data_IF_812971131887
#
_entry.id   IF_812971131887
#
_cell.length_a   1.000
_cell.length_b   1.000
_cell.length_c   1.000
_cell.angle_alpha   90.00
_cell.angle_beta   90.00
_cell.angle_gamma   90.00
#
_symmetry.space_group_name_H-M   'P 1'
#
loop_
_entity.id
_entity.type
_entity.pdbx_description
1 polymer ?
#
# COMPACT_ATOMS: atom_id res chain seq x y z
N UNK A 1 -12.80 26.29 -5.65
CA UNK A 1 -11.88 25.01 -4.96
C UNK A 1 -12.58 23.99 -5.42
N UNK A 2 -12.50 23.07 -5.99
CA UNK A 2 -13.40 22.00 -6.19
C UNK A 2 -13.29 20.92 -4.61
N UNK A 3 -14.53 21.03 -4.02
CA UNK A 3 -14.32 20.03 -2.67
C UNK A 3 -14.92 18.95 -3.19
N UNK A 4 -14.24 18.10 -3.03
CA UNK A 4 -15.14 16.43 -3.02
C UNK A 4 -16.13 16.07 -2.28
N UNK A 5 -17.18 16.17 -3.12
CA UNK A 5 -18.54 16.10 -2.03
C UNK A 5 -18.62 14.90 -1.28
N UNK A 6 -17.88 14.09 -1.72
CA UNK A 6 -18.09 12.34 -0.78
C UNK A 6 -16.23 11.57 -0.94
N UNK A 7 -16.20 10.97 0.25
CA UNK A 7 -14.63 10.23 0.15
C UNK A 7 -15.54 8.71 -0.45
N UNK A 8 -15.03 8.22 -1.44
CA UNK A 8 -15.68 6.62 -2.01
C UNK A 8 -14.99 5.82 -1.02
N UNK A 9 -15.99 5.07 -1.03
CA UNK A 9 -15.97 4.07 0.19
C UNK A 9 -14.49 2.96 -0.65
N UNK A 10 -14.35 3.05 0.63
CA UNK A 10 -12.88 1.88 0.23
C UNK A 10 -13.31 0.59 -0.01
N UNK A 11 -13.15 0.62 -1.29
CA UNK A 11 -13.53 -1.21 -2.05
C UNK A 11 -13.00 -2.24 -0.88
N UNK A 12 -13.60 -3.08 -0.41
CA UNK A 12 -13.29 -4.05 0.26
C UNK A 12 -11.94 -4.79 -0.17
N UNK A 13 -11.07 -4.84 0.80
CA UNK A 13 -9.92 -5.84 0.56
C UNK A 13 -9.93 -6.98 0.28
N UNK A 14 -10.34 -7.31 -1.42
CA UNK A 14 -10.22 -8.66 -2.04
C UNK A 14 -8.72 -9.86 -1.70
N UNK A 15 -9.26 -10.45 -1.10
CA UNK A 15 -7.83 -11.50 -1.01
C UNK A 15 -7.43 -12.01 -2.41
N UNK A 16 -6.42 -11.77 -2.43
CA UNK A 16 -5.44 -12.48 -4.40
C UNK A 16 -5.93 -13.80 -4.34
N UNK A 17 -6.73 -14.33 -5.22
CA UNK A 17 -7.26 -15.94 -5.96
C UNK A 17 -5.69 -16.79 -5.21
N UNK A 18 -5.94 -17.54 -4.62
CA UNK A 18 -5.15 -19.07 -3.78
C UNK A 18 -4.42 -18.58 -2.19
N UNK A 19 -4.81 -17.33 -1.99
CA UNK A 19 -4.18 -17.02 -0.60
C UNK A 19 -5.09 -18.11 0.38
N UNK A 20 -4.77 -18.65 1.30
CA UNK A 20 -5.64 -19.49 2.49
C UNK A 20 -5.66 -18.45 3.63
N UNK A 21 -6.70 -17.72 3.50
CA UNK A 21 -6.83 -16.58 5.16
C UNK A 21 -6.44 -17.35 5.98
N UNK A 22 -5.72 -16.74 7.25
CA UNK A 22 -5.48 -17.16 8.22
C UNK A 22 -6.41 -17.77 9.33
N UNK A 23 -6.77 -18.80 9.66
CA UNK A 23 -7.73 -19.50 10.67
C UNK A 23 -7.64 -18.80 11.32
N UNK A 24 -9.04 -18.09 11.44
CA UNK A 24 -9.94 -17.68 12.73
C UNK A 24 -10.17 -18.63 14.13
N UNK A 25 -9.43 -18.51 14.90
CA UNK A 25 -9.30 -19.34 15.87
C UNK A 25 -10.52 -19.34 17.12
N UNK A 26 -10.84 -17.76 17.30
CA UNK A 26 -11.61 -17.33 18.21
C UNK A 26 -12.23 -15.64 18.18
N UNK A 27 -13.24 -15.43 18.37
CA UNK A 27 -13.54 -13.87 18.85
C UNK A 27 -12.52 -13.02 19.92
N UNK A 28 -12.20 -12.03 19.49
CA UNK A 28 -11.32 -11.15 20.45
C UNK A 28 -11.80 -11.09 22.33
N UNK A 29 -11.34 -11.69 23.04
CA UNK A 29 -11.87 -11.55 24.47
C UNK A 29 -11.49 -10.20 24.95
N UNK A 30 -12.11 -9.20 25.64
CA UNK A 30 -11.24 -8.09 26.91
C UNK A 30 -10.25 -8.12 27.27
N UNK A 31 -9.91 -9.25 27.74
CA UNK A 31 -8.14 -9.40 28.37
C UNK A 31 -7.40 -9.27 26.74
N UNK A 32 -7.91 -10.00 25.54
CA UNK A 32 -6.71 -9.50 24.56
C UNK A 32 -6.88 -8.17 24.24
N UNK A 33 -7.57 -7.25 24.32
CA UNK A 33 -7.69 -6.10 24.16
C UNK A 33 -7.14 -5.28 24.88
N UNK A 34 -7.18 -5.63 26.18
CA UNK A 34 -6.18 -5.25 27.47
C UNK A 34 -4.85 -5.31 27.09
N UNK A 35 -4.18 -6.89 26.02
CA UNK A 35 -2.80 -7.17 26.02
C UNK A 35 -2.49 -6.70 24.81
N UNK A 36 -3.19 -6.21 23.76
CA UNK A 36 -3.20 -5.03 22.23
C UNK A 36 -2.90 -3.67 23.04
N UNK A 37 -3.38 -3.21 24.02
CA UNK A 37 -3.15 -1.87 23.92
C UNK A 37 -1.89 -1.42 24.92
N UNK A 38 -1.43 -2.55 25.62
CA UNK A 38 -0.10 -2.87 26.67
C UNK A 38 1.18 -2.98 25.26
N UNK A 39 0.53 -3.88 24.49
CA UNK A 39 1.88 -4.42 23.35
C UNK A 39 1.40 -2.68 22.67
N UNK A 40 0.96 -2.14 21.62
CA UNK A 40 1.07 -0.53 21.40
C UNK A 40 1.39 0.29 21.83
N UNK A 41 1.46 0.16 23.65
CA UNK A 41 2.82 0.58 24.60
C UNK A 41 3.96 0.79 24.23
N UNK A 42 3.92 -0.50 24.82
CA UNK A 42 5.53 -1.03 24.38
C UNK A 42 6.04 -0.83 22.90
N UNK A 43 5.56 -0.95 22.03
CA UNK A 43 5.86 -0.54 20.93
C UNK A 43 6.37 1.17 20.40
N UNK A 44 5.25 2.00 20.87
CA UNK A 44 5.75 3.27 21.08
C UNK A 44 6.82 3.72 21.76
N UNK A 45 7.17 3.07 23.12
CA UNK A 45 8.38 3.08 23.76
C UNK A 45 9.76 2.47 23.22
N UNK A 46 9.75 1.61 22.43
CA UNK A 46 10.35 0.99 21.16
C UNK A 46 10.54 1.58 20.55
N UNK A 47 10.43 2.27 20.15
CA UNK A 47 10.01 2.90 18.54
C UNK A 47 10.97 4.47 18.66
N UNK A 48 10.61 5.09 20.42
CA UNK A 48 11.24 6.07 20.65
C UNK A 48 12.77 6.18 20.94
N UNK A 49 13.13 4.63 21.88
CA UNK A 49 14.44 4.72 22.38
C UNK A 49 15.02 3.98 21.36
N UNK A 50 14.58 3.29 20.01
CA UNK A 50 15.55 2.80 18.92
C UNK A 50 15.38 4.37 18.45
N UNK A 51 14.64 4.97 18.14
CA UNK A 51 15.05 6.25 17.26
C UNK A 51 15.98 6.54 17.71
N UNK A 52 16.57 7.03 19.46
CA UNK A 52 17.08 8.23 20.17
C UNK A 52 18.54 7.22 20.30
N UNK A 53 18.88 5.83 20.11
CA UNK A 53 20.20 4.87 20.00
C UNK A 53 20.50 4.82 18.55
N UNK A 54 19.21 4.93 17.56
CA UNK A 54 20.18 5.06 16.06
C UNK A 54 20.74 6.42 15.91
N UNK A 55 20.40 7.54 16.44
CA UNK A 55 20.99 8.84 16.55
C UNK A 55 22.13 8.98 17.07
N UNK A 56 22.26 8.34 18.24
CA UNK A 56 23.59 8.22 19.08
C UNK A 56 24.58 7.54 18.18
N UNK A 57 24.46 6.75 17.72
CA UNK A 57 25.46 5.67 17.05
C UNK A 57 25.85 6.09 15.64
N UNK A 58 24.45 7.27 15.33
CA UNK A 58 24.72 8.05 13.26
C UNK A 58 24.37 6.84 12.57
N UNK A 59 23.65 5.83 13.25
CA UNK A 59 23.37 5.12 11.76
C UNK A 59 22.84 5.36 10.62
N UNK A 60 23.21 5.25 9.20
CA UNK A 60 22.23 5.62 7.97
C UNK A 60 21.35 4.44 7.88
N UNK A 61 20.16 4.47 9.21
CA UNK A 61 18.77 4.17 8.55
C UNK A 61 17.66 5.09 9.40
N UNK A 62 16.94 5.06 8.78
CA UNK A 62 15.43 4.78 9.34
C UNK A 62 14.33 4.28 9.96
N UNK A 63 13.74 4.18 10.92
CA UNK A 63 12.56 3.81 11.44
C UNK A 63 11.51 3.86 11.13
N UNK A 64 10.63 2.86 10.45
CA UNK A 64 9.59 3.07 10.28
C UNK A 64 8.24 3.01 11.37
N UNK A 65 8.47 1.85 11.66
CA UNK A 65 7.36 1.32 12.57
C UNK A 65 8.09 -0.16 13.35
N UNK A 66 7.40 -0.02 14.60
CA UNK A 66 7.01 -1.21 15.71
C UNK A 66 6.53 -2.29 15.81
N UNK A 67 6.80 -3.38 15.61
CA UNK A 67 5.29 -4.05 16.46
C UNK A 67 5.74 -5.14 17.26
N UNK A 68 4.79 -5.76 18.09
CA UNK A 68 4.94 -6.74 18.88
C UNK A 68 4.37 -8.07 18.78
N UNK A 69 5.02 -9.08 18.63
CA UNK A 69 4.09 -10.29 18.31
C UNK A 69 3.07 -10.27 19.82
N UNK A 70 1.19 -11.36 19.18
CA UNK A 70 0.78 -11.06 20.14
C UNK A 70 0.68 -11.74 21.47
N UNK A 71 2.02 -12.72 21.06
CA UNK A 71 2.69 -13.71 22.49
C UNK A 71 3.67 -12.69 22.77
N UNK A 72 4.19 -11.49 22.60
CA UNK A 72 5.23 -10.78 23.74
C UNK A 72 6.43 -10.90 22.83
N UNK A 73 6.82 -12.70 22.42
CA UNK A 73 7.74 -13.09 22.13
C UNK A 73 8.82 -12.70 21.53
N UNK A 74 8.48 -11.55 20.24
CA UNK A 74 9.34 -10.91 19.59
C UNK A 74 8.85 -9.58 19.61
N UNK A 75 9.74 -8.49 19.14
CA UNK A 75 9.79 -7.51 19.12
C UNK A 75 10.48 -7.04 17.59
N UNK A 76 9.41 -6.67 16.02
CA UNK A 76 9.95 -6.78 15.18
C UNK A 76 10.35 -5.12 14.58
N UNK A 77 11.22 -4.65 14.17
CA UNK A 77 11.35 -3.58 13.83
C UNK A 77 11.79 -3.12 12.38
N UNK A 78 10.90 -2.41 11.50
CA UNK A 78 10.93 -2.14 10.31
C UNK A 78 11.31 -0.89 9.91
N UNK A 79 12.43 -0.88 9.22
CA UNK A 79 13.39 0.28 8.85
C UNK A 79 13.42 0.46 7.21
N UNK A 80 14.15 1.52 7.12
CA UNK A 80 14.46 1.68 5.62
C UNK A 80 15.91 1.80 5.58
N UNK A 81 16.45 1.45 4.63
CA UNK A 81 17.85 2.15 4.23
C UNK A 81 18.59 2.05 2.71
N UNK A 82 19.56 2.93 2.47
CA UNK A 82 20.00 2.89 0.91
C UNK A 82 20.98 1.93 0.89
N UNK A 83 21.60 1.31 2.39
CA UNK A 83 23.28 0.50 2.07
C UNK A 83 22.86 -0.64 3.17
N UNK A 84 24.35 -1.13 3.23
CA UNK A 84 24.31 -2.09 4.53
C UNK A 84 24.86 -1.04 5.58
N UNK A 85 23.79 -1.72 6.70
CA UNK A 85 23.65 -0.93 8.10
C UNK A 85 24.32 -2.15 8.91
N UNK A 86 25.23 -2.02 9.78
CA UNK A 86 25.44 -2.81 10.94
C UNK A 86 25.03 -1.97 12.12
N UNK A 87 24.06 -3.17 12.51
CA UNK A 87 23.09 -3.24 13.65
C UNK A 87 23.40 -4.00 14.89
N UNK A 88 24.88 -4.49 14.91
CA UNK A 88 24.69 -5.57 15.54
C UNK A 88 24.62 -4.94 17.02
N UNK A 89 25.45 -4.00 17.62
CA UNK A 89 25.48 -3.17 18.56
C UNK A 89 23.79 -2.90 18.99
N UNK A 90 23.37 -2.42 18.21
CA UNK A 90 21.97 -1.72 18.68
C UNK A 90 21.20 -2.59 18.90
N UNK A 91 21.12 -3.83 18.31
CA UNK A 91 20.69 -4.72 18.41
C UNK A 91 20.54 -5.67 19.90
N UNK A 92 21.85 -5.50 20.29
CA UNK A 92 22.95 -5.76 21.68
C UNK A 92 21.53 -5.30 22.74
N UNK A 93 21.62 -3.48 22.46
CA UNK A 93 21.26 -2.32 23.25
C UNK A 93 19.64 -2.67 23.43
N UNK A 94 18.79 -3.20 22.42
CA UNK A 94 17.22 -3.04 22.89
C UNK A 94 16.93 -4.53 23.51
N UNK A 95 17.85 -5.46 22.85
CA UNK A 95 17.64 -6.78 23.63
C UNK A 95 17.58 -6.68 25.60
N UNK A 96 18.96 -5.57 25.62
CA UNK A 96 19.04 -5.46 27.11
C UNK A 96 17.88 -4.95 27.88
N UNK A 97 17.85 -4.07 27.30
CA UNK A 97 16.59 -2.85 27.46
C UNK A 97 15.18 -3.65 27.54
N UNK A 98 14.38 -4.65 26.57
CA UNK A 98 13.59 -5.11 26.33
C UNK A 98 13.31 -6.45 26.84
N UNK A 99 14.28 -7.01 26.70
CA UNK A 99 14.30 -8.79 27.18
C UNK A 99 13.57 -9.62 26.45
N UNK A 100 13.60 -9.07 25.30
CA UNK A 100 12.54 -9.84 24.08
C UNK A 100 13.02 -9.91 23.14
N UNK A 101 13.10 -11.23 21.67
CA UNK A 101 13.67 -11.10 21.05
C UNK A 101 13.59 -9.84 19.77
N UNK A 102 14.65 -9.11 19.44
CA UNK A 102 14.80 -8.42 18.71
C UNK A 102 14.74 -8.87 17.40
N UNK A 103 14.01 -8.37 16.17
CA UNK A 103 14.45 -8.91 14.73
C UNK A 103 13.86 -7.33 14.10
N UNK A 104 15.08 -7.21 12.99
CA UNK A 104 15.04 -5.91 12.22
C UNK A 104 14.99 -6.28 11.00
N UNK A 105 13.36 -6.19 10.66
CA UNK A 105 13.05 -6.30 9.19
C UNK A 105 13.56 -5.07 8.38
N UNK A 106 14.12 -4.97 6.91
CA UNK A 106 14.30 -3.89 5.86
C UNK A 106 13.18 -4.24 5.28
N UNK A 107 12.72 -2.87 4.36
CA UNK A 107 11.59 -2.93 3.95
C UNK A 107 12.28 -1.52 2.88
N UNK A 108 11.32 -1.95 1.64
CA UNK A 108 11.82 -1.04 0.77
C UNK A 108 11.17 0.55 0.92
N UNK A 109 11.12 1.50 0.18
CA UNK A 109 10.65 2.43 0.22
C UNK A 109 9.27 2.73 -0.25
N UNK A 110 8.77 1.62 -1.33
CA UNK A 110 7.52 1.25 -1.91
C UNK A 110 6.32 0.93 -0.28
N UNK A 111 7.25 -0.23 0.24
CA UNK A 111 6.70 -1.01 1.48
C UNK A 111 6.15 0.32 2.43
N UNK A 112 7.17 0.86 2.62
CA UNK A 112 7.07 2.40 3.38
C UNK A 112 5.83 3.09 3.01
N UNK A 113 5.98 3.69 1.73
CA UNK A 113 4.83 4.27 1.09
C UNK A 113 3.40 3.33 1.20
N UNK A 114 3.52 2.39 1.32
CA UNK A 114 2.17 1.54 1.55
C UNK A 114 1.81 1.17 3.24
N UNK A 115 2.69 1.07 3.67
CA UNK A 115 2.40 1.05 5.57
C UNK A 115 2.00 2.55 6.15
N UNK A 116 2.56 3.18 5.26
CA UNK A 116 2.31 4.98 5.51
C UNK A 116 0.91 5.24 5.45
N UNK A 117 0.15 4.64 3.85
CA UNK A 117 -0.82 4.78 3.24
C UNK A 117 -0.37 6.05 2.22
N UNK A 118 -1.50 6.81 2.03
CA UNK A 118 -1.85 8.21 1.29
C UNK A 118 -2.83 8.31 -0.03
N UNK A 119 -2.64 9.40 -0.82
CA UNK A 119 -3.33 9.20 -1.84
C UNK A 119 -2.33 9.91 -2.94
N UNK A 120 -2.83 9.07 -4.11
CA UNK A 120 -1.35 9.76 -5.40
C UNK A 120 -1.94 10.85 -6.23
N UNK A 121 -1.40 11.62 -7.37
CA UNK A 121 -1.35 12.51 -7.94
C UNK A 121 -2.98 12.26 -8.41
N UNK A 122 -3.46 11.31 -8.48
CA UNK A 122 -4.58 10.95 -9.19
C UNK A 122 -6.00 11.36 -7.99
N UNK A 123 -5.57 11.64 -7.15
CA UNK A 123 -6.51 11.77 -5.96
C UNK A 123 -6.99 10.88 -5.45
N UNK A 124 -6.76 9.31 -5.71
CA UNK A 124 -7.14 8.09 -5.56
C UNK A 124 -5.76 7.93 -4.26
N UNK A 125 -6.17 7.26 -3.70
CA UNK A 125 -5.76 5.97 -2.18
C UNK A 125 -4.67 4.98 -3.01
N UNK A 126 -3.76 4.97 -2.23
CA UNK A 126 -2.19 4.33 -3.43
C UNK A 126 -2.52 3.22 -4.13
N UNK A 127 -2.41 2.95 -5.21
CA UNK A 127 -2.14 1.48 -5.76
C UNK A 127 -1.50 0.50 -5.12
N UNK A 128 -0.82 0.69 -4.59
CA UNK A 128 0.04 -0.35 -3.60
C UNK A 128 -0.73 -0.54 -2.14
N UNK A 129 -1.52 0.36 -1.82
CA UNK A 129 -2.71 0.31 -0.38
C UNK A 129 -3.75 -0.66 -0.58
N UNK A 130 -4.21 -0.64 -2.12
CA UNK A 130 -5.60 -0.61 -2.39
C UNK A 130 -5.97 -2.19 -3.23
N UNK A 131 -5.08 -2.33 -4.22
CA UNK A 131 -4.90 -3.39 -4.96
C UNK A 131 -4.35 -4.35 -5.72
N UNK A 132 -2.86 -3.45 -5.62
CA UNK A 132 -1.50 -4.17 -6.11
C UNK A 132 -0.89 -4.26 -5.45
N UNK A 133 -0.52 -5.92 -5.30
CA UNK A 133 -0.14 -6.34 -4.26
C UNK A 133 0.98 -7.03 -4.53
N UNK A 134 1.25 -7.19 -5.68
CA UNK A 134 2.45 -8.26 -6.52
C UNK A 134 2.49 -7.13 -7.75
N UNK A 135 4.54 -6.69 -7.53
CA UNK A 135 4.84 -5.65 -8.55
C UNK A 135 6.00 -6.19 -9.73
N UNK A 136 5.55 -5.83 -10.69
CA UNK A 136 6.25 -6.23 -12.16
C UNK A 136 7.33 -4.67 -11.89
N UNK A 137 8.16 -4.82 -12.63
CA UNK A 137 9.62 -3.65 -12.97
C UNK A 137 8.63 -2.87 -14.01
N UNK A 138 8.65 -1.28 -13.73
CA UNK A 138 8.20 -0.49 -14.98
C UNK A 138 9.44 0.09 -15.33
N UNK A 139 9.28 0.39 -16.76
CA UNK A 139 9.87 0.99 -17.34
C UNK A 139 9.81 2.43 -17.81
N UNK A 140 10.66 3.24 -18.42
CA UNK A 140 10.55 5.04 -18.80
C UNK A 140 9.64 4.90 -20.28
N UNK A 141 10.17 3.27 -20.57
CA UNK A 141 9.07 3.27 -22.11
C UNK A 141 7.65 3.16 -21.48
N UNK A 142 7.31 2.87 -21.23
CA UNK A 142 5.84 2.52 -20.65
C UNK A 142 5.31 3.86 -20.73
N UNK A 143 5.94 4.71 -19.99
CA UNK A 143 5.64 6.42 -20.43
C UNK A 143 5.14 6.61 -21.30
N UNK A 144 6.24 6.53 -21.95
CA UNK A 144 5.99 6.86 -23.62
C UNK A 144 4.89 6.39 -24.39
N UNK A 145 4.60 4.88 -24.11
CA UNK A 145 3.57 4.02 -24.77
C UNK A 145 2.28 5.19 -24.49
N UNK A 146 2.27 5.24 -23.17
CA UNK A 146 0.84 6.11 -22.93
C UNK A 146 0.93 7.68 -22.74
N UNK A 147 1.84 7.95 -23.95
CA UNK A 147 2.05 9.42 -23.89
C UNK A 147 1.85 10.31 -23.18
N UNK A 148 2.57 9.84 -21.76
CA UNK A 148 2.71 10.87 -20.67
C UNK A 148 3.48 11.61 -21.06
N UNK A 149 3.86 13.03 -20.53
CA UNK A 149 4.92 13.72 -20.27
C UNK A 149 6.33 13.01 -19.33
N UNK A 150 7.26 13.07 -20.25
CA UNK A 150 8.41 12.49 -19.94
C UNK A 150 9.23 13.45 -18.20
N UNK A 151 7.99 14.21 -17.84
CA UNK A 151 9.17 15.10 -16.42
C UNK A 151 9.23 13.85 -15.20
N UNK A 152 10.11 13.83 -14.63
CA UNK A 152 10.05 13.13 -13.84
C UNK A 152 9.50 12.74 -12.44
N UNK A 153 8.58 14.52 -12.36
CA UNK A 153 8.05 14.79 -11.06
C UNK A 153 6.07 14.11 -11.12
N UNK A 154 5.87 14.01 -13.06
CA UNK A 154 4.85 13.52 -13.09
C UNK A 154 4.72 11.49 -12.98
N UNK A 155 5.98 11.37 -13.16
CA UNK A 155 6.22 9.53 -13.23
C UNK A 155 6.81 9.35 -12.21
N UNK A 156 7.21 10.30 -11.12
CA UNK A 156 7.17 9.68 -9.97
C UNK A 156 6.14 9.32 -9.10
N UNK A 157 6.01 8.66 -8.47
CA UNK A 157 5.07 7.74 -7.33
C UNK A 157 4.87 8.56 -5.85
N UNK A 158 4.61 8.70 -4.82
CA UNK A 158 4.95 9.04 -3.70
C UNK A 158 5.75 8.18 -2.89
N UNK A 159 6.49 7.04 -3.55
CA UNK A 159 7.10 6.15 -3.03
C UNK A 159 8.85 6.09 -3.31
N UNK A 160 8.48 7.58 -4.20
CA UNK A 160 9.83 8.61 -5.10
C UNK A 160 10.36 7.63 -6.20
N UNK A 161 9.74 6.25 -6.24
CA UNK A 161 9.88 5.67 -8.00
C UNK A 161 8.90 5.43 -8.66
N UNK A 162 9.05 4.90 -9.90
CA UNK A 162 8.15 5.09 -10.97
C UNK A 162 6.46 4.22 -10.53
N UNK A 163 5.71 5.36 -11.55
CA UNK A 163 4.61 4.85 -10.55
C UNK A 163 4.06 3.50 -10.93
N UNK A 164 3.57 2.56 -10.00
CA UNK A 164 3.18 1.41 -10.66
C UNK A 164 2.07 0.91 -11.24
N UNK A 165 1.27 2.03 -11.36
CA UNK A 165 -0.28 2.29 -12.13
C UNK A 165 0.10 1.91 -13.70
N UNK A 166 1.93 2.53 -14.16
CA UNK A 166 1.93 2.30 -15.33
C UNK A 166 2.16 1.16 -16.72
N UNK A 167 2.37 0.41 -15.51
CA UNK A 167 2.57 -1.36 -15.53
C UNK A 167 0.93 -1.71 -15.74
N UNK A 168 0.36 -1.75 -14.83
CA UNK A 168 -1.18 -2.27 -14.78
C UNK A 168 -1.88 -2.05 -15.79
N UNK A 169 -1.88 -0.56 -16.32
CA UNK A 169 -2.83 -0.44 -17.13
C UNK A 169 -2.56 -1.22 -19.12
N UNK A 170 -1.26 -1.27 -18.74
CA UNK A 170 -0.88 -2.07 -19.89
C UNK A 170 -0.64 -3.45 -20.29
N UNK A 171 -1.13 -4.22 -21.47
CA UNK A 171 -1.48 -5.36 -21.08
C UNK A 171 -0.64 -6.53 -20.62
N UNK A 172 -0.88 -6.81 -19.43
CA UNK A 172 0.07 -8.20 -18.73
C UNK A 172 0.86 -8.82 -19.41
N UNK A 173 1.47 -9.79 -19.35
CA UNK A 173 1.94 -11.12 -19.81
C UNK A 173 1.01 -12.02 -20.81
N UNK A 174 -0.49 -11.97 -19.65
CA UNK A 174 -1.75 -12.95 -20.34
C UNK A 174 -2.29 -11.91 -20.91
N UNK A 175 -2.30 -10.67 -21.92
CA UNK A 175 -3.15 -9.88 -22.97
C UNK A 175 -4.12 -9.74 -22.01
N UNK A 176 -4.38 -9.31 -20.75
CA UNK A 176 -5.32 -8.92 -20.25
C UNK A 176 -4.71 -7.36 -19.74
N UNK A 177 -6.11 -6.27 -20.61
CA UNK A 177 -5.63 -5.05 -20.10
C UNK A 177 -6.75 -4.68 -19.17
N UNK A 178 -5.69 -4.48 -17.72
CA UNK A 178 -7.23 -3.46 -17.15
C UNK A 178 -7.15 -1.71 -17.31
N UNK A 179 -8.31 -1.55 -16.95
CA UNK A 179 -8.77 -0.51 -17.32
C UNK A 179 -8.27 0.10 -16.86
N UNK A 180 -7.25 1.55 -16.68
CA UNK A 180 -6.34 2.49 -16.20
C UNK A 180 -7.21 3.55 -15.96
N UNK A 181 -6.77 4.31 -15.05
CA UNK A 181 -7.45 5.88 -14.87
C UNK A 181 -7.07 7.08 -16.24
N UNK A 182 -6.63 6.44 -17.07
CA UNK A 182 -6.55 7.28 -18.50
C UNK A 182 -8.24 6.70 -19.04
N UNK A 183 -8.45 5.33 -19.25
CA UNK A 183 -9.82 4.73 -19.54
C UNK A 183 -10.50 5.70 -19.12
N UNK A 184 -11.29 7.12 -19.70
CA UNK A 184 -12.55 7.33 -19.28
C UNK A 184 -13.48 6.00 -19.97
N UNK A 185 -13.60 5.38 -19.89
CA UNK A 185 -14.45 4.03 -20.33
C UNK A 185 -15.93 4.34 -20.28
N UNK A 186 -16.50 4.27 -20.91
CA UNK A 186 -18.04 4.35 -20.87
C UNK A 186 -18.53 2.76 -20.42
N UNK A 187 -19.86 2.90 -20.07
CA UNK A 187 -20.49 1.85 -19.37
C UNK A 187 -20.38 0.07 -20.50
N UNK A 188 -19.15 -0.03 -21.18
CA UNK A 188 -18.82 -1.49 -21.66
C UNK A 188 -17.40 -1.83 -20.82
N UNK A 189 -16.80 -1.47 -20.09
CA UNK A 189 -15.96 -2.18 -19.53
C UNK A 189 -16.07 -3.28 -18.07
N UNK A 190 -16.04 -4.30 -18.65
CA UNK A 190 -16.42 -5.12 -17.61
C UNK A 190 -15.57 -5.25 -16.43
N UNK A 191 -14.65 -4.75 -16.08
CA UNK A 191 -13.38 -4.66 -15.08
C UNK A 191 -13.30 -2.89 -14.64
N UNK A 192 -14.31 -2.22 -14.73
CA UNK A 192 -14.39 -0.80 -14.18
C UNK A 192 -15.18 -1.09 -13.07
N UNK A 193 -14.90 -0.62 -11.79
CA UNK A 193 -15.37 -0.40 -10.44
C UNK A 193 -16.83 0.49 -11.03
N UNK A 194 -17.49 0.31 -12.13
CA UNK A 194 -18.88 0.54 -12.17
C UNK A 194 -20.03 -0.54 -12.10
N UNK A 195 -20.54 -0.74 -10.89
CA UNK A 195 -21.93 -1.37 -11.10
C UNK A 195 -22.08 -2.55 -12.20
N UNK A 196 -22.44 -4.07 -11.06
CA UNK A 196 -23.29 -5.20 -11.82
C UNK A 196 -24.35 -4.34 -11.70
N UNK A 197 -25.09 -3.83 -13.18
CA UNK A 197 -25.83 -3.31 -12.91
C UNK A 197 -25.95 -3.90 -14.73
N UNK A 198 -26.82 -4.90 -15.36
CA UNK A 198 -26.80 -5.83 -16.49
C UNK A 198 -27.54 -4.89 -17.49
N UNK A 199 -26.79 -4.40 -18.59
CA UNK A 199 -27.34 -3.58 -19.47
C UNK A 199 -27.81 -5.28 -20.09
N UNK A 200 -29.68 -5.27 -20.47
CA UNK A 200 -30.72 -5.56 -20.59
C UNK A 200 -30.16 -5.82 -22.24
N UNK A 201 -30.03 -6.87 -22.64
CA UNK A 201 -29.59 -7.52 -23.90
C UNK A 201 -30.56 -6.11 -25.20
N UNK A 202 -30.49 -5.29 -25.56
CA UNK A 202 -31.10 -4.86 -26.75
C UNK A 202 -30.07 -3.48 -26.98
N UNK A 203 -30.00 -3.60 -28.72
CA UNK A 203 -29.31 -3.17 -29.36
C UNK A 203 -28.30 -1.83 -29.44
N UNK A 204 -27.59 -1.26 -29.41
CA UNK A 204 -27.12 0.02 -29.67
C UNK A 204 -27.25 0.76 -31.40
N UNK A 205 -28.83 1.08 -31.34
CA UNK A 205 -29.27 1.86 -32.39
C UNK A 205 -28.46 3.18 -32.42
N UNK A 206 -27.89 3.73 -33.34
CA UNK A 206 -27.57 4.97 -33.15
C UNK A 206 -28.76 6.46 -33.27
N UNK A 207 -28.29 6.84 -32.21
CA UNK A 207 -29.31 8.23 -32.14
C UNK A 207 -29.64 8.69 -30.55
N UNK A 208 -28.95 10.34 -30.70
CA UNK A 208 -29.69 10.94 -29.59
C UNK A 208 -29.76 10.53 -27.70
N UNK A 209 -28.13 10.96 -27.31
CA UNK A 209 -28.59 11.40 -26.18
C UNK A 209 -29.60 12.28 -25.24
N UNK A 210 -30.74 11.66 -25.50
CA UNK A 210 -31.95 12.71 -24.32
C UNK A 210 -31.21 12.32 -22.83
N UNK A 211 -31.36 13.70 -22.20
CA UNK A 211 -31.26 14.41 -21.15
C UNK A 211 -31.79 13.07 -19.84
N UNK A 212 -31.50 12.86 -19.08
CA UNK A 212 -31.56 12.05 -17.99
C UNK A 212 -32.00 13.61 -16.94
N UNK A 213 -33.09 13.23 -16.43
CA UNK A 213 -33.68 14.18 -15.18
C UNK A 213 -33.81 14.29 -14.00
N UNK A 214 -33.80 15.10 -13.64
CA UNK A 214 -33.61 15.23 -12.00
C UNK A 214 -33.66 14.22 -10.87
#
# INVERSE_FOLDING_TARGET
GTAVRAIPALAQRKLPPGATPPQVIRKATRADVVTRMKHEQREREALRICQMKIRERGLPMKLTRVEQLFDGSRLIFYYTAEGRVDFRELVRDLASHFRVRIEMRQIGVRDEARMLGGYGPCGRPLCCTTFLQTFEPVSIRMAKQQQLSLNPSKLSGMCGRLKCCLRYELPNGKGVKHGGCADEGGCGNPTGPGGSGGCGSGGCGAGECGTCGR
#
